data_IF_753090670486
#
_entry.id   IF_753090670486
#
_cell.length_a   1.000
_cell.length_b   1.000
_cell.length_c   1.000
_cell.angle_alpha   90.00
_cell.angle_beta   90.00
_cell.angle_gamma   90.00
#
_symmetry.space_group_name_H-M   'P 1'
#
loop_
_entity.id
_entity.type
_entity.pdbx_description
1 polymer ?
#
# COMPACT_ATOMS: atom_id res chain seq x y z
N UNK A 1 91.05 -5.97 -32.44
CA UNK A 1 89.85 -5.26 -32.86
C UNK A 1 88.48 -6.06 -32.28
N UNK A 2 88.11 -5.78 -31.37
CA UNK A 2 86.72 -6.53 -30.52
C UNK A 2 85.76 -5.03 -31.10
N UNK A 3 84.88 -5.83 -31.02
CA UNK A 3 83.34 -4.99 -30.72
C UNK A 3 82.68 -5.15 -29.59
N UNK A 4 82.28 -4.98 -28.41
CA UNK A 4 81.38 -4.97 -27.59
C UNK A 4 79.88 -5.19 -28.47
N UNK A 5 79.07 -5.58 -27.94
CA UNK A 5 77.70 -5.09 -27.29
C UNK A 5 77.04 -6.38 -27.00
N UNK A 6 76.50 -5.93 -25.39
CA UNK A 6 76.21 -7.01 -24.56
C UNK A 6 74.70 -6.13 -24.34
N UNK A 7 74.02 -6.73 -25.18
CA UNK A 7 71.98 -6.47 -25.15
C UNK A 7 71.29 -6.94 -24.49
N UNK A 8 71.28 -7.44 -23.43
CA UNK A 8 70.59 -8.12 -22.69
C UNK A 8 68.84 -7.91 -22.61
N UNK A 9 68.44 -8.15 -23.85
CA UNK A 9 66.82 -7.59 -23.86
C UNK A 9 66.16 -8.07 -23.17
N UNK A 10 66.33 -8.64 -21.68
CA UNK A 10 65.07 -9.18 -20.67
C UNK A 10 65.31 -8.47 -19.72
N UNK A 11 64.06 -7.53 -20.18
CA UNK A 11 63.41 -6.58 -19.22
C UNK A 11 61.87 -5.81 -19.53
N UNK A 12 61.20 -6.49 -20.17
CA UNK A 12 59.68 -6.16 -20.67
C UNK A 12 58.30 -6.73 -20.53
N UNK A 13 58.19 -7.50 -19.73
CA UNK A 13 57.25 -8.12 -19.21
C UNK A 13 57.10 -8.18 -17.97
N UNK A 14 56.95 -7.00 -16.85
CA UNK A 14 56.26 -6.69 -16.02
C UNK A 14 54.52 -6.88 -16.52
N UNK A 15 54.03 -8.25 -15.88
CA UNK A 15 52.74 -7.86 -15.74
C UNK A 15 51.96 -7.02 -14.75
N UNK A 16 51.66 -6.06 -14.94
CA UNK A 16 50.73 -5.30 -13.71
C UNK A 16 49.69 -5.99 -12.94
N UNK A 17 49.80 -6.65 -11.64
CA UNK A 17 49.01 -6.89 -11.06
C UNK A 17 47.37 -6.34 -10.80
N UNK A 18 46.43 -7.04 -11.33
CA UNK A 18 45.03 -6.56 -12.05
C UNK A 18 44.96 -5.97 -10.27
N UNK A 19 44.41 -4.74 -10.30
CA UNK A 19 43.86 -4.60 -9.03
C UNK A 19 42.79 -5.49 -8.46
N UNK A 20 42.84 -5.82 -7.41
CA UNK A 20 41.43 -6.93 -7.21
C UNK A 20 40.51 -5.64 -6.79
N UNK A 21 39.49 -6.31 -7.51
CA UNK A 21 38.21 -4.77 -7.13
C UNK A 21 37.61 -4.81 -5.56
N UNK A 22 38.21 -3.95 -4.94
CA UNK A 22 37.79 -3.54 -3.83
C UNK A 22 36.27 -4.02 -3.26
N UNK A 23 36.15 -4.42 -2.00
CA UNK A 23 35.16 -5.23 -1.21
C UNK A 23 33.80 -3.62 -1.60
N UNK A 24 32.60 -4.78 -2.37
CA UNK A 24 31.84 -3.49 -2.92
C UNK A 24 31.63 -2.81 -1.28
N UNK A 25 31.16 -1.06 -1.84
CA UNK A 25 30.44 -0.55 -0.21
C UNK A 25 29.60 -0.90 0.48
N UNK A 26 28.56 -1.79 -0.11
CA UNK A 26 27.62 -2.44 0.51
C UNK A 26 27.48 -3.75 1.36
N UNK A 27 29.00 -4.19 0.87
CA UNK A 27 29.55 -5.39 2.14
C UNK A 27 28.82 -4.98 3.52
N UNK A 28 28.42 -6.25 3.85
CA UNK A 28 27.81 -6.45 5.69
C UNK A 28 27.03 -5.46 5.67
N UNK A 29 26.25 -4.40 4.57
CA UNK A 29 25.61 -3.90 4.87
C UNK A 29 24.02 -4.29 5.26
N UNK A 30 23.73 -5.53 4.41
CA UNK A 30 22.84 -6.50 4.33
C UNK A 30 22.44 -6.69 6.14
N UNK A 31 23.61 -7.04 6.77
CA UNK A 31 23.81 -7.86 8.03
C UNK A 31 23.51 -6.70 8.95
N UNK A 32 24.12 -5.46 8.99
CA UNK A 32 23.80 -4.53 9.36
C UNK A 32 22.46 -4.24 10.24
N UNK A 33 21.34 -4.05 8.66
CA UNK A 33 20.24 -3.42 8.71
C UNK A 33 19.04 -4.86 9.13
N UNK A 34 20.14 -6.26 8.99
CA UNK A 34 18.65 -6.82 9.85
C UNK A 34 19.02 -7.52 11.32
N UNK A 35 20.17 -6.71 12.03
CA UNK A 35 20.57 -6.78 13.11
C UNK A 35 19.85 -5.86 13.73
N UNK A 36 19.99 -4.66 13.31
CA UNK A 36 18.94 -3.37 13.78
C UNK A 36 17.72 -3.80 13.63
N UNK A 37 17.12 -4.20 12.61
CA UNK A 37 15.76 -4.57 12.44
C UNK A 37 15.32 -5.82 13.86
N UNK A 38 16.52 -6.54 14.14
CA UNK A 38 15.59 -7.62 15.28
C UNK A 38 16.21 -6.68 16.90
N UNK A 39 16.85 -5.88 16.87
CA UNK A 39 16.99 -5.66 18.11
C UNK A 39 16.59 -4.05 18.70
N UNK A 40 16.18 -3.43 17.64
CA UNK A 40 15.32 -1.83 17.50
C UNK A 40 14.20 -2.21 16.93
N UNK A 41 13.50 -3.10 16.19
CA UNK A 41 11.82 -3.38 15.58
C UNK A 41 12.40 -2.00 14.32
N UNK A 42 10.64 -1.94 14.24
CA UNK A 42 10.53 -1.08 12.90
C UNK A 42 11.42 0.49 13.41
N UNK A 43 11.09 0.64 14.75
CA UNK A 43 11.54 2.00 14.71
C UNK A 43 13.18 2.37 14.77
N UNK A 44 13.82 1.79 14.52
CA UNK A 44 15.31 1.43 14.30
C UNK A 44 16.09 1.84 13.17
N UNK A 45 14.57 1.45 11.84
CA UNK A 45 14.98 1.59 10.39
C UNK A 45 14.02 3.16 9.76
N UNK A 46 14.84 3.67 8.96
CA UNK A 46 14.04 4.96 8.16
C UNK A 46 13.19 3.85 7.16
N UNK A 47 12.14 4.60 6.78
CA UNK A 47 11.34 3.82 5.91
C UNK A 47 11.93 3.53 4.79
N UNK A 48 13.25 3.67 3.94
CA UNK A 48 13.73 3.70 3.00
C UNK A 48 14.59 1.96 3.43
N UNK A 49 14.88 1.83 4.61
CA UNK A 49 16.07 1.13 4.83
C UNK A 49 15.18 -0.08 5.60
N UNK A 50 13.37 -0.17 5.66
CA UNK A 50 12.62 -1.17 5.73
C UNK A 50 12.03 -1.55 4.32
N UNK A 51 12.03 -0.82 3.55
CA UNK A 51 12.17 -1.49 1.74
C UNK A 51 13.56 -2.26 1.65
N UNK A 52 14.93 -1.31 1.42
CA UNK A 52 15.91 -2.21 1.39
C UNK A 52 15.83 -3.66 2.00
N UNK A 53 15.43 -3.61 3.65
CA UNK A 53 15.42 -5.28 4.16
C UNK A 53 14.39 -5.97 3.71
N UNK A 54 13.09 -5.36 3.11
CA UNK A 54 12.26 -6.34 2.09
C UNK A 54 12.55 -6.78 0.49
N UNK A 55 13.63 -6.02 0.07
CA UNK A 55 13.68 -6.18 -1.42
C UNK A 55 15.30 -7.10 -1.10
N UNK A 56 15.80 -6.97 -0.19
CA UNK A 56 17.12 -8.70 0.33
C UNK A 56 16.64 -9.62 -0.30
N UNK A 57 14.85 -10.36 -0.09
CA UNK A 57 14.74 -11.15 -0.91
C UNK A 57 14.40 -11.84 -2.06
N UNK A 58 14.26 -10.79 -3.23
CA UNK A 58 13.98 -10.44 -4.26
C UNK A 58 14.74 -10.01 -5.00
N UNK A 59 15.91 -9.59 -4.13
CA UNK A 59 17.35 -8.99 -4.89
C UNK A 59 18.46 -9.46 -4.08
N UNK A 60 18.66 -10.85 -4.71
CA UNK A 60 20.18 -11.17 -4.00
C UNK A 60 21.47 -11.03 -4.16
N UNK A 61 22.71 -10.57 -3.79
CA UNK A 61 23.91 -9.88 -3.92
C UNK A 61 23.78 -8.94 -4.56
N UNK A 62 22.79 -7.95 -4.32
CA UNK A 62 23.33 -6.61 -4.81
C UNK A 62 22.91 -5.48 -3.88
N UNK A 63 23.12 -4.39 -4.72
CA UNK A 63 22.58 -2.76 -3.27
C UNK A 63 21.43 -2.68 -3.66
N UNK A 64 20.74 -2.61 -3.11
CA UNK A 64 19.09 -2.94 -2.76
C UNK A 64 18.49 -1.33 -2.72
N UNK A 65 19.52 -0.34 -1.78
CA UNK A 65 19.27 1.06 -1.34
C UNK A 65 19.11 1.87 -2.50
N UNK A 66 19.66 1.94 -4.02
CA UNK A 66 19.46 2.42 -4.85
C UNK A 66 17.64 2.57 -5.28
N UNK A 67 17.73 1.14 -5.51
CA UNK A 67 16.28 0.44 -5.90
C UNK A 67 14.87 1.41 -4.50
N UNK A 68 15.71 1.12 -3.40
CA UNK A 68 14.70 1.03 -2.27
C UNK A 68 14.16 3.17 -1.94
N UNK A 69 15.13 3.99 -2.51
CA UNK A 69 15.23 4.81 -2.50
C UNK A 69 14.41 5.89 -3.58
N UNK A 70 14.94 5.02 -5.02
CA UNK A 70 13.51 5.02 -6.09
C UNK A 70 12.53 4.95 -6.10
N UNK A 71 12.27 4.15 -5.24
CA UNK A 71 10.65 3.72 -5.08
C UNK A 71 10.26 5.04 -4.03
N UNK A 72 11.03 5.21 -2.99
CA UNK A 72 10.21 6.43 -2.03
C UNK A 72 10.13 7.56 -2.98
N UNK A 73 11.35 8.20 -3.68
CA UNK A 73 11.41 9.31 -4.47
C UNK A 73 9.86 9.34 -5.25
N UNK A 74 9.50 7.76 -5.91
CA UNK A 74 8.58 8.18 -6.69
C UNK A 74 7.10 8.01 -6.34
N UNK A 75 7.20 7.52 -4.94
CA UNK A 75 6.01 7.61 -4.21
C UNK A 75 5.65 7.83 -3.06
N UNK A 76 6.61 8.57 -2.58
CA UNK A 76 6.33 9.58 -1.65
C UNK A 76 7.53 8.90 -0.30
N UNK A 77 6.22 7.90 -0.07
CA UNK A 77 6.57 6.61 1.51
C UNK A 77 6.06 5.03 1.11
N UNK A 78 6.79 4.39 2.36
CA UNK A 78 6.60 3.31 2.54
C UNK A 78 5.23 2.50 2.23
N UNK A 79 4.12 2.93 2.76
CA UNK A 79 2.73 2.73 2.34
C UNK A 79 2.43 2.76 1.37
N UNK A 80 2.61 3.94 0.05
CA UNK A 80 2.48 4.53 -1.25
C UNK A 80 3.51 3.83 -1.86
N UNK A 81 4.75 3.48 -1.49
CA UNK A 81 5.13 2.21 -2.71
C UNK A 81 4.63 0.81 -2.10
N UNK A 82 3.90 0.23 -0.97
CA UNK A 82 3.03 -0.98 -1.32
C UNK A 82 1.64 -0.79 -1.57
N UNK A 83 1.33 0.31 -1.90
CA UNK A 83 -0.14 0.94 -2.74
C UNK A 83 -0.48 0.60 -3.68
N UNK A 84 0.97 1.34 -4.36
CA UNK A 84 1.15 1.86 -5.49
C UNK A 84 0.92 0.40 -6.44
N UNK A 85 0.50 0.92 -8.10
CA UNK A 85 -0.16 -0.26 -8.65
C UNK A 85 1.12 -0.78 -9.14
N UNK A 86 1.09 -2.38 -10.18
CA UNK A 86 2.08 -2.96 -9.73
C UNK A 86 3.29 -2.75 -11.37
N UNK A 87 2.28 -2.00 -12.21
CA UNK A 87 2.69 -1.77 -13.42
C UNK A 87 3.76 -0.18 -13.27
N UNK A 88 3.32 0.52 -11.91
CA UNK A 88 3.82 1.67 -11.91
C UNK A 88 4.55 1.43 -11.23
N UNK A 89 5.02 0.34 -10.76
CA UNK A 89 6.21 -0.20 -9.59
C UNK A 89 7.01 -0.45 -10.43
N UNK A 90 6.65 -1.55 -11.56
CA UNK A 90 8.03 -2.17 -12.46
C UNK A 90 8.46 -1.07 -13.42
N UNK A 91 7.72 0.07 -13.55
CA UNK A 91 8.97 0.91 -14.54
C UNK A 91 10.13 1.45 -13.33
N UNK A 92 10.18 1.94 -12.06
CA UNK A 92 11.14 2.10 -11.21
C UNK A 92 12.39 0.98 -12.05
N UNK A 93 13.57 1.31 -12.33
CA UNK A 93 14.78 0.25 -12.68
C UNK A 93 15.41 -0.54 -11.39
N UNK A 94 15.33 -1.71 -11.80
CA UNK A 94 15.80 -2.46 -10.65
C UNK A 94 14.13 -3.40 -10.05
N UNK A 95 13.51 -2.89 -10.50
CA UNK A 95 12.08 -3.61 -9.85
C UNK A 95 11.49 -4.51 -10.65
N UNK A 96 11.78 -5.63 -10.80
CA UNK A 96 11.22 -6.78 -11.82
C UNK A 96 9.73 -7.15 -11.04
N UNK A 97 9.40 -8.32 -11.80
CA UNK A 97 7.93 -9.49 -11.22
C UNK A 97 8.28 -9.93 -9.89
N UNK A 98 9.36 -10.13 -9.68
CA UNK A 98 9.48 -10.79 -8.45
C UNK A 98 9.53 -9.30 -6.95
N UNK A 99 10.22 -8.49 -7.52
CA UNK A 99 10.04 -7.50 -6.47
C UNK A 99 8.30 -6.89 -6.61
N UNK A 100 7.98 -6.54 -7.15
CA UNK A 100 6.58 -6.26 -7.48
C UNK A 100 5.97 -6.94 -6.84
N UNK A 101 5.80 -8.40 -6.64
CA UNK A 101 5.41 -9.02 -6.60
C UNK A 101 5.27 -9.56 -5.26
N UNK A 102 6.92 -9.56 -4.13
CA UNK A 102 7.13 -9.29 -3.00
C UNK A 102 6.12 -7.94 -1.97
N UNK A 103 6.26 -7.06 -2.70
CA UNK A 103 6.01 -5.94 -2.30
C UNK A 103 4.37 -6.08 -2.11
N UNK A 104 3.69 -6.54 -3.37
CA UNK A 104 2.36 -6.88 -3.27
C UNK A 104 1.81 -7.63 -2.38
N UNK A 105 2.86 -8.91 -1.95
CA UNK A 105 2.51 -9.71 -0.94
C UNK A 105 2.78 -9.02 0.23
N UNK A 106 3.47 -7.91 0.77
CA UNK A 106 3.58 -7.21 2.25
C UNK A 106 2.46 -6.11 2.34
N UNK A 107 2.14 -5.73 1.08
CA UNK A 107 0.42 -5.15 1.13
C UNK A 107 -0.69 -6.02 2.09
N UNK A 108 -0.76 -7.01 1.12
CA UNK A 108 -1.77 -8.01 0.93
C UNK A 108 -1.81 -8.57 2.93
N UNK A 109 -0.65 -8.94 3.11
CA UNK A 109 -0.36 -9.39 4.49
C UNK A 109 -0.98 -8.21 5.32
N UNK A 110 -0.54 -7.42 5.07
CA UNK A 110 -0.71 -5.78 6.06
C UNK A 110 -2.34 -5.37 5.59
N UNK A 111 -3.21 -5.54 4.90
CA UNK A 111 -4.22 -5.59 4.52
C UNK A 111 -5.17 -6.69 5.58
N UNK A 112 -4.50 -7.72 5.19
CA UNK A 112 -5.23 -9.31 5.76
C UNK A 112 -5.35 -9.19 7.57
N UNK A 113 -4.29 -8.50 8.02
CA UNK A 113 -4.25 -8.19 9.05
C UNK A 113 -4.98 -7.29 10.22
N UNK A 114 -5.23 -6.31 9.53
CA UNK A 114 -6.21 -5.27 9.90
C UNK A 114 -7.53 -5.69 9.46
N UNK A 115 -8.34 -6.53 8.40
CA UNK A 115 -8.98 -7.12 7.91
C UNK A 115 -9.96 -7.97 9.69
N UNK A 116 -8.54 -8.55 9.67
CA UNK A 116 -8.82 -9.73 10.74
C UNK A 116 -9.23 -9.08 12.23
N UNK A 117 -8.57 -7.70 12.44
CA UNK A 117 -9.35 -6.78 13.58
C UNK A 117 -10.90 -6.78 13.65
N UNK A 118 -11.28 -6.20 12.40
CA UNK A 118 -12.75 -5.91 12.38
C UNK A 118 -13.55 -7.55 12.22
N UNK A 119 -13.16 -7.74 11.50
CA UNK A 119 -13.60 -9.45 11.08
C UNK A 119 -15.07 -10.05 12.62
N UNK A 120 -15.95 -10.39 12.76
CA UNK A 120 -16.73 -10.96 13.81
C UNK A 120 -16.68 -10.36 14.84
N UNK A 121 -16.48 -8.97 15.42
CA UNK A 121 -16.01 -8.16 16.14
C UNK A 121 -17.32 -6.46 16.05
N UNK A 122 -17.89 -6.16 16.93
CA UNK A 122 -18.76 -5.19 16.59
C UNK A 122 -17.57 -3.93 16.55
N UNK A 123 -17.85 -3.29 15.36
CA UNK A 123 -17.46 -2.21 14.39
C UNK A 123 -17.35 -0.86 14.84
N UNK A 124 -18.61 -0.56 16.19
CA UNK A 124 -18.50 0.49 16.49
C UNK A 124 -17.90 0.56 17.88
N UNK A 125 -17.17 -0.75 18.41
CA UNK A 125 -16.26 -0.56 19.71
C UNK A 125 -15.31 -0.13 19.38
N UNK A 126 -14.16 0.12 18.21
CA UNK A 126 -13.22 0.53 17.70
C UNK A 126 -13.21 1.31 16.22
N UNK A 127 -13.96 2.13 15.88
CA UNK A 127 -13.92 3.27 15.04
C UNK A 127 -12.57 3.23 14.15
N UNK A 128 -11.27 3.27 15.03
CA UNK A 128 -9.93 3.89 14.55
C UNK A 128 -9.82 2.47 14.17
N UNK A 129 -9.70 0.97 14.47
CA UNK A 129 -9.80 -0.05 13.32
C UNK A 129 -10.14 -0.53 12.33
N UNK A 130 -11.69 0.65 11.97
CA UNK A 130 -12.49 0.61 11.09
C UNK A 130 -11.63 1.61 9.72
N UNK A 131 -11.41 2.91 10.08
CA UNK A 131 -10.35 3.39 9.63
C UNK A 131 -9.19 3.01 9.32
N UNK A 132 -8.22 2.48 9.75
CA UNK A 132 -7.10 1.98 10.08
C UNK A 132 -6.88 1.08 8.89
N UNK A 133 -8.62 0.21 8.91
CA UNK A 133 -8.52 -0.72 7.58
C UNK A 133 -8.82 -0.69 6.48
N UNK A 134 -10.04 0.36 6.56
CA UNK A 134 -10.65 1.55 5.17
C UNK A 134 -9.15 1.89 4.24
N UNK A 135 -8.21 2.78 5.28
CA UNK A 135 -7.00 3.54 4.81
C UNK A 135 -6.17 2.14 4.01
N UNK A 136 -5.67 1.02 4.70
CA UNK A 136 -5.40 -0.02 4.02
C UNK A 136 -5.35 -0.59 3.15
N UNK A 137 -6.77 -0.81 2.97
CA UNK A 137 -7.33 -1.42 1.29
C UNK A 137 -7.32 -0.44 0.55
N UNK A 138 -7.29 0.87 0.29
CA UNK A 138 -7.90 1.91 -0.29
C UNK A 138 -7.50 3.29 -0.28
N UNK A 139 -6.25 3.40 0.59
CA UNK A 139 -5.94 5.21 0.21
C UNK A 139 -4.94 5.26 -0.46
N UNK A 140 -4.13 4.26 -1.37
CA UNK A 140 -3.82 4.12 -2.78
C UNK A 140 -4.08 3.55 -3.73
N UNK A 141 -5.45 2.99 -3.55
CA UNK A 141 -5.31 2.60 -4.79
C UNK A 141 -5.77 3.78 -5.52
N UNK A 142 -5.59 3.65 -7.57
CA UNK A 142 -5.31 4.67 -7.80
C UNK A 142 -6.55 4.84 -8.58
N UNK A 143 -7.67 3.84 -8.54
CA UNK A 143 -8.99 4.14 -9.30
C UNK A 143 -10.03 4.28 -7.93
N UNK A 144 -10.68 5.04 -8.28
CA UNK A 144 -11.94 4.86 -7.23
C UNK A 144 -12.62 3.77 -7.29
N UNK A 145 -12.65 3.57 -5.94
CA UNK A 145 -13.58 2.31 -5.51
C UNK A 145 -14.55 3.04 -4.35
N UNK A 146 -16.10 2.39 -4.49
CA UNK A 146 -17.04 2.26 -3.67
C UNK A 146 -16.92 0.89 -2.79
N UNK A 147 -16.80 0.93 -1.74
CA UNK A 147 -16.72 -0.35 -0.07
C UNK A 147 -18.28 -0.14 0.15
N UNK A 148 -18.89 -1.32 1.09
CA UNK A 148 -19.63 -1.30 1.64
C UNK A 148 -19.30 -2.46 2.77
N UNK A 149 -19.39 -1.63 4.29
CA UNK A 149 -19.47 -2.46 4.91
C UNK A 149 -20.71 -3.03 5.88
N UNK A 150 -20.97 -3.88 5.93
CA UNK A 150 -22.58 -4.58 6.34
C UNK A 150 -22.02 -5.34 7.23
N UNK A 151 -23.08 -4.78 8.29
CA UNK A 151 -23.17 -5.16 9.83
C UNK A 151 -24.76 -5.91 10.06
N UNK A 152 -24.65 -6.43 11.46
CA UNK A 152 -25.58 -7.10 11.80
C UNK A 152 -26.14 -5.95 12.83
N UNK A 153 -27.06 -6.53 13.60
CA UNK A 153 -27.47 -5.80 14.62
C UNK A 153 -27.19 -5.64 15.48
N UNK A 154 -25.92 -6.33 16.21
CA UNK A 154 -24.75 -5.97 17.52
C UNK A 154 -23.79 -4.88 16.54
N UNK A 155 -23.79 -4.83 15.40
CA UNK A 155 -23.45 -4.43 14.64
C UNK A 155 -21.34 -5.14 14.24
N UNK A 156 -21.61 -6.27 14.26
CA UNK A 156 -20.27 -7.14 13.89
C UNK A 156 -20.48 -7.06 12.61
N UNK A 157 -19.55 -6.95 11.48
CA UNK A 157 -19.16 -7.51 10.25
C UNK A 157 -19.46 -8.42 9.56
N UNK A 158 -20.44 -8.86 9.09
CA UNK A 158 -21.16 -9.61 8.04
C UNK A 158 -20.48 -10.22 6.72
N UNK A 159 -19.81 -8.93 6.30
CA UNK A 159 -19.38 -8.41 4.55
C UNK A 159 -18.72 -7.32 4.27
N UNK A 160 -17.91 -7.47 3.44
CA UNK A 160 -16.90 -6.25 3.09
C UNK A 160 -16.82 -6.84 1.90
N UNK A 161 -17.60 -5.60 1.04
CA UNK A 161 -17.31 -6.01 -0.79
C UNK A 161 -17.03 -4.72 -1.42
N UNK A 162 -16.45 -4.65 -2.34
CA UNK A 162 -15.92 -3.59 -3.41
C UNK A 162 -17.50 -3.65 -4.29
N UNK A 163 -18.47 -2.85 -4.22
CA UNK A 163 -19.46 -2.79 -5.35
C UNK A 163 -19.06 -2.05 -6.55
N UNK A 164 -18.17 -1.02 -6.57
CA UNK A 164 -17.49 -0.35 -7.62
C UNK A 164 -16.37 -0.54 -7.70
N UNK A 165 -16.20 -0.93 -8.96
CA UNK A 165 -14.23 0.20 -9.46
C UNK A 165 -14.34 0.84 -10.57
N UNK A 166 -14.23 1.67 -10.78
CA UNK A 166 -14.41 2.61 -11.88
C UNK A 166 -12.97 3.32 -12.21
N UNK A 167 -13.13 3.58 -13.18
CA UNK A 167 -11.67 4.83 -14.09
C UNK A 167 -12.67 5.86 -14.65
N UNK A 168 -12.17 7.15 -14.07
CA UNK A 168 -12.40 8.81 -14.90
C UNK A 168 -13.74 9.03 -15.18
N UNK A 169 -14.88 8.39 -15.63
CA UNK A 169 -16.13 8.86 -15.59
C UNK A 169 -17.37 7.74 -14.94
N UNK A 170 -17.73 8.15 -13.95
CA UNK A 170 -18.54 7.59 -12.35
C UNK A 170 -19.79 6.80 -13.27
N UNK A 171 -19.20 5.28 -13.16
CA UNK A 171 -20.47 4.62 -12.98
C UNK A 171 -21.40 5.03 -11.67
N UNK A 172 -22.67 5.45 -11.76
CA UNK A 172 -23.23 5.95 -10.43
C UNK A 172 -23.09 4.84 -9.39
N UNK A 173 -23.08 4.62 -8.33
CA UNK A 173 -24.18 4.06 -6.84
C UNK A 173 -24.98 3.69 -6.80
N UNK A 174 -26.04 2.75 -7.35
CA UNK A 174 -27.29 2.65 -7.11
C UNK A 174 -27.82 2.10 -5.91
N UNK A 175 -28.67 2.98 -5.04
CA UNK A 175 -29.46 2.82 -3.97
C UNK A 175 -29.97 1.33 -4.11
N UNK A 176 -30.40 1.46 -4.93
CA UNK A 176 -31.32 -0.38 -5.37
C UNK A 176 -30.14 -1.39 -4.70
N UNK A 177 -29.19 -1.45 -5.92
CA UNK A 177 -28.04 -2.86 -5.32
C UNK A 177 -27.98 -2.41 -4.17
N UNK A 178 -27.45 -1.41 -3.64
CA UNK A 178 -27.07 -1.38 -1.88
C UNK A 178 -27.97 -2.03 -1.11
N UNK A 179 -28.79 -1.30 -1.19
CA UNK A 179 -30.24 -2.37 -0.63
C UNK A 179 -30.56 -3.30 -0.85
N UNK A 180 -30.80 -3.95 -1.96
CA UNK A 180 -30.89 -5.09 -2.22
C UNK A 180 -29.86 -6.11 -1.79
N UNK A 181 -28.53 -5.76 -1.91
CA UNK A 181 -27.32 -6.26 -0.92
C UNK A 181 -27.14 -6.28 0.13
N UNK A 182 -27.83 -5.29 0.86
CA UNK A 182 -27.93 -5.64 2.27
C UNK A 182 -29.33 -6.08 2.94
N UNK A 183 -29.93 -6.46 2.38
CA UNK A 183 -31.27 -7.00 2.60
C UNK A 183 -30.94 -8.88 1.93
N UNK A 184 -29.97 -8.88 1.05
CA UNK A 184 -29.95 -10.61 0.96
C UNK A 184 -28.55 -11.37 2.10
N UNK A 185 -27.96 -10.34 2.54
CA UNK A 185 -27.02 -10.71 3.65
C UNK A 185 -27.63 -10.32 4.96
N UNK A 186 -29.04 -9.78 4.95
CA UNK A 186 -29.94 -9.53 5.94
C UNK A 186 -29.19 -8.74 7.24
N UNK A 187 -28.23 -7.56 6.63
CA UNK A 187 -27.57 -6.60 7.02
C UNK A 187 -28.92 -5.67 7.75
N UNK A 188 -28.57 -5.20 9.36
CA UNK A 188 -29.22 -4.24 9.94
C UNK A 188 -28.51 -2.74 9.70
N UNK A 189 -27.24 -2.94 9.55
CA UNK A 189 -26.67 -1.46 9.23
C UNK A 189 -25.66 -1.37 8.24
N UNK A 190 -25.16 -0.15 7.71
CA UNK A 190 -23.72 -0.09 6.52
C UNK A 190 -23.09 0.60 7.07
N UNK A 191 -21.81 0.89 6.29
CA UNK A 191 -20.43 1.86 6.31
C UNK A 191 -20.70 1.70 5.00
N UNK A 192 -20.99 3.30 4.59
CA UNK A 192 -20.21 3.30 2.60
C UNK A 192 -19.27 3.83 3.19
N UNK A 193 -17.90 3.63 1.91
CA UNK A 193 -16.58 3.85 1.86
C UNK A 193 -16.18 4.25 0.40
N UNK A 194 -15.36 5.19 0.06
CA UNK A 194 -14.82 5.61 -0.68
C UNK A 194 -13.83 6.20 -0.71
N UNK A 195 -12.44 5.79 -1.87
CA UNK A 195 -11.47 6.67 -1.79
C UNK A 195 -11.41 7.46 -2.69
N UNK A 196 -10.46 9.04 -2.67
CA UNK A 196 -10.51 9.89 -3.46
C UNK A 196 -8.94 9.65 -3.95
N UNK A 197 -8.54 9.07 -5.30
CA UNK A 197 -7.42 8.85 -5.69
C UNK A 197 -6.47 10.55 -5.68
N UNK A 198 -7.28 11.43 -5.51
CA UNK A 198 -6.13 12.78 -5.48
C UNK A 198 -5.31 12.75 -4.19
N UNK A 199 -6.28 12.17 -3.56
CA UNK A 199 -5.97 12.08 -2.04
C UNK A 199 -6.21 13.19 -0.77
N UNK A 200 -7.23 14.31 -1.85
CA UNK A 200 -8.05 14.95 -0.83
C UNK A 200 -9.13 14.27 -0.27
N UNK A 201 -9.58 13.67 1.05
CA UNK A 201 -10.69 13.33 0.93
C UNK A 201 -12.33 14.52 1.65
N UNK A 202 -11.57 15.45 0.87
CA UNK A 202 -12.80 16.38 1.20
C UNK A 202 -14.56 15.67 0.18
N UNK A 203 -15.52 15.64 0.73
CA UNK A 203 -16.52 15.45 0.29
C UNK A 203 -17.12 16.12 -0.92
N UNK A 204 -17.24 15.82 -2.11
CA UNK A 204 -18.38 16.40 -3.43
C UNK A 204 -19.54 16.29 -2.91
N UNK A 205 -20.14 17.39 -3.49
CA UNK A 205 -21.59 17.83 -3.40
C UNK A 205 -22.42 16.21 -3.84
N UNK A 206 -21.64 15.53 -5.07
CA UNK A 206 -22.15 14.26 -5.54
C UNK A 206 -22.18 13.11 -4.50
N UNK A 207 -21.16 13.29 -3.77
CA UNK A 207 -20.86 12.06 -2.39
C UNK A 207 -22.09 12.09 -1.43
N UNK A 208 -22.29 13.65 -0.77
CA UNK A 208 -23.25 13.83 0.23
C UNK A 208 -24.67 13.64 -0.82
N UNK A 209 -24.97 13.80 -2.14
CA UNK A 209 -26.12 13.43 -2.46
C UNK A 209 -26.80 11.97 -2.26
N UNK A 210 -25.78 11.51 -3.57
CA UNK A 210 -25.67 10.02 -3.48
C UNK A 210 -26.26 9.27 -1.76
N UNK A 211 -25.23 9.74 -1.25
CA UNK A 211 -24.96 9.19 0.36
C UNK A 211 -26.53 9.18 1.44
N UNK A 212 -27.47 10.43 1.28
CA UNK A 212 -28.71 10.67 1.66
C UNK A 212 -29.89 9.95 0.59
N UNK A 213 -29.59 9.90 -0.48
CA UNK A 213 -30.24 8.56 -1.15
C UNK A 213 -30.89 7.08 -0.78
N UNK A 214 -29.03 6.56 -0.39
CA UNK A 214 -28.73 5.66 0.13
C UNK A 214 -29.48 5.48 1.42
N UNK A 215 -29.23 6.86 1.95
CA UNK A 215 -29.76 6.67 3.48
C UNK A 215 -30.94 6.90 3.62
N UNK A 216 -32.32 7.35 2.87
CA UNK A 216 -33.32 7.65 2.39
C UNK A 216 -34.35 6.13 2.02
N UNK A 217 -32.95 5.28 1.22
CA UNK A 217 -33.87 4.21 0.76
C UNK A 217 -33.73 3.33 1.27
N UNK A 218 -32.79 3.21 2.60
CA UNK A 218 -32.82 2.18 3.47
C UNK A 218 -33.28 2.71 4.65
N UNK A 219 -33.60 3.28 5.10
CA UNK A 219 -34.35 3.58 6.30
C UNK A 219 -35.74 2.89 6.88
N UNK A 220 -36.74 2.95 5.39
CA UNK A 220 -38.03 2.45 5.41
C UNK A 220 -38.13 0.94 5.19
N UNK A 221 -36.38 0.24 4.96
CA UNK A 221 -36.42 -1.22 5.80
C UNK A 221 -36.14 -1.68 6.57
N UNK A 222 -35.05 -0.53 7.60
CA UNK A 222 -35.01 -0.73 9.22
C UNK A 222 -33.56 -1.04 8.47
N UNK A 223 -32.55 -0.78 7.57
CA UNK A 223 -31.21 -0.60 7.55
C UNK A 223 -30.30 0.50 7.65
N UNK A 224 -29.71 1.05 8.52
CA UNK A 224 -29.31 1.90 9.20
C UNK A 224 -27.95 2.36 7.87
N UNK A 225 -27.63 3.80 7.80
CA UNK A 225 -26.07 4.01 7.32
C UNK A 225 -25.41 4.76 8.86
N UNK A 226 -24.53 3.93 9.16
CA UNK A 226 -23.80 4.63 10.24
C UNK A 226 -22.67 5.40 10.11
N UNK A 227 -22.30 5.32 8.53
CA UNK A 227 -21.79 7.11 8.24
C UNK A 227 -21.52 6.25 6.75
N UNK A 228 -20.61 7.58 6.09
CA UNK A 228 -19.89 7.35 5.07
C UNK A 228 -18.35 8.01 4.99
N UNK A 229 -17.86 7.19 4.61
CA UNK A 229 -16.13 7.22 5.03
C UNK A 229 -15.44 7.76 3.38
N UNK A 230 -14.59 8.88 3.61
CA UNK A 230 -13.61 9.06 2.44
C UNK A 230 -12.47 9.03 2.81
N UNK A 231 -11.28 8.77 2.20
CA UNK A 231 -10.81 7.92 2.17
C UNK A 231 -9.65 8.60 1.15
N UNK A 232 -8.74 9.47 1.64
CA UNK A 232 -7.34 9.92 1.09
C UNK A 232 -6.36 9.33 1.60
N UNK A 233 -4.94 9.73 0.76
CA UNK A 233 -3.77 8.98 0.84
C UNK A 233 -3.66 9.67 2.18
N UNK A 234 -3.50 11.32 2.60
CA UNK A 234 -3.12 11.49 3.96
C UNK A 234 -4.34 12.02 5.26
N UNK A 235 -5.56 11.35 4.85
CA UNK A 235 -6.40 11.57 5.80
C UNK A 235 -7.96 10.82 5.27
N UNK A 236 -8.58 10.66 6.26
CA UNK A 236 -10.15 11.02 6.04
C UNK A 236 -10.83 11.79 6.30
N UNK A 237 -12.07 11.59 5.60
CA UNK A 237 -13.82 12.37 6.46
C UNK A 237 -14.75 11.47 6.51
N UNK A 238 -15.42 11.86 7.14
CA UNK A 238 -16.27 11.16 7.95
C UNK A 238 -17.71 12.29 7.54
N UNK A 239 -18.64 12.00 6.73
CA UNK A 239 -19.75 12.56 6.35
C UNK A 239 -20.72 13.13 7.68
N UNK A 240 -21.09 11.37 8.31
CA UNK A 240 -21.93 12.15 9.80
C UNK A 240 -20.67 12.75 10.84
N UNK A 241 -19.72 12.70 11.03
CA UNK A 241 -18.62 13.44 11.68
C UNK A 241 -19.03 15.32 11.25
N UNK A 242 -18.71 15.05 10.46
CA UNK A 242 -19.27 16.58 9.45
C UNK A 242 -20.62 17.07 9.37
N UNK A 243 -21.27 16.38 9.91
CA UNK A 243 -22.63 16.69 9.94
C UNK A 243 -23.46 16.94 8.76
N UNK A 244 -22.95 15.80 7.29
CA UNK A 244 -23.79 16.18 6.40
C UNK A 244 -24.79 14.86 6.16
N UNK A 245 -24.99 13.95 7.09
CA UNK A 245 -25.83 12.76 6.47
C UNK A 245 -26.45 12.61 8.34
#
# INVERSE_FOLDING_TARGET
MAPEDDDDERGFFAEKPVARPGKPHYSGHRERLRERLREGGQAALAEYELLETLLFRSIPRADTKPVAKALIARFGSFAEVLGAPEHLLREVKGVGPAVAFDLKLAAAAAERMLKGRIRGRQVLTSWSDVIDYCRAAMAFEPREQFRILFLDKKNALIADEVQQRGTIDHTPVYPREVVKRALELSATALILVHNHPSGDPTPSRADIEMTRLVVESAKPLGIAVHDHIIVGKNGHASLKGLQLI
#
